data_IF_988246704916
#
_entry.id   IF_988246704916
#
_cell.length_a   1.000
_cell.length_b   1.000
_cell.length_c   1.000
_cell.angle_alpha   90.00
_cell.angle_beta   90.00
_cell.angle_gamma   90.00
#
_symmetry.space_group_name_H-M   'P 1'
#
loop_
_entity.id
_entity.type
_entity.pdbx_description
1 polymer ?
#
# COMPACT_ATOMS: atom_id res chain seq x y z
N UNK A 1 -22.38 -16.43 -3.23
CA UNK A 1 -21.89 -16.88 -5.39
C UNK A 1 -19.74 -16.59 -4.91
N UNK A 2 -19.40 -17.47 -6.00
CA UNK A 2 -17.39 -17.12 -5.77
C UNK A 2 -17.67 -16.26 -6.58
N UNK A 3 -16.75 -15.47 -5.50
CA UNK A 3 -16.06 -13.86 -6.06
C UNK A 3 -15.62 -14.20 -7.47
N UNK A 4 -15.65 -13.37 -8.09
CA UNK A 4 -14.96 -12.62 -9.09
C UNK A 4 -13.58 -11.52 -9.64
N UNK A 5 -12.15 -11.43 -9.52
CA UNK A 5 -11.01 -10.76 -8.94
C UNK A 5 -10.58 -10.25 -10.16
N UNK A 6 -10.36 -8.72 -10.30
CA UNK A 6 -9.40 -7.99 -10.96
C UNK A 6 -7.65 -7.98 -10.33
N UNK A 7 -6.88 -8.49 -10.67
CA UNK A 7 -5.64 -8.11 -9.89
C UNK A 7 -4.83 -6.87 -10.26
N UNK A 8 -4.89 -6.10 -10.05
CA UNK A 8 -3.82 -4.90 -10.76
C UNK A 8 -2.32 -5.16 -10.42
N UNK A 9 -2.04 -5.21 -11.30
CA UNK A 9 -0.21 -6.07 -10.72
C UNK A 9 -0.36 -7.36 -9.94
N UNK A 10 -0.67 -8.35 -10.51
CA UNK A 10 -0.65 -9.73 -10.21
C UNK A 10 0.69 -10.43 -10.23
N UNK A 11 2.09 -9.81 -10.49
CA UNK A 11 3.18 -10.12 -10.75
C UNK A 11 4.15 -9.92 -9.51
N UNK A 12 3.86 -8.77 -8.98
CA UNK A 12 3.92 -8.74 -7.44
C UNK A 12 4.49 -9.34 -6.93
N UNK A 13 4.56 -8.83 -5.47
CA UNK A 13 4.64 -9.82 -4.10
C UNK A 13 3.36 -9.55 -3.31
N UNK A 14 2.39 -8.80 -3.71
CA UNK A 14 0.92 -8.76 -2.83
C UNK A 14 0.06 -9.47 -3.84
N UNK A 15 0.57 -9.59 -5.57
CA UNK A 15 -0.19 -9.84 -6.04
C UNK A 15 0.14 -11.58 -6.45
N UNK A 16 1.27 -12.29 -6.11
CA UNK A 16 0.98 -13.47 -5.97
C UNK A 16 0.40 -14.12 -4.64
N UNK A 17 0.89 -13.32 -3.25
CA UNK A 17 -0.32 -14.16 -2.22
C UNK A 17 -1.72 -14.04 -2.72
N UNK A 18 -2.03 -13.08 -3.54
CA UNK A 18 -3.43 -12.63 -3.81
C UNK A 18 -3.90 -14.04 -4.58
N UNK A 19 -3.00 -14.44 -5.56
CA UNK A 19 -3.29 -15.57 -5.96
C UNK A 19 -3.32 -16.94 -5.67
N UNK A 20 -2.50 -16.92 -4.59
CA UNK A 20 -2.50 -18.25 -3.55
C UNK A 20 -3.87 -18.10 -2.61
N UNK A 21 -4.33 -16.92 -1.72
CA UNK A 21 -5.49 -16.49 -1.42
C UNK A 21 -6.51 -17.36 -2.31
N UNK A 22 -6.84 -16.41 -3.57
CA UNK A 22 -8.24 -17.11 -4.47
C UNK A 22 -8.22 -18.56 -5.01
N UNK A 23 -6.95 -18.99 -5.25
CA UNK A 23 -7.05 -20.69 -5.35
C UNK A 23 -7.17 -21.26 -3.94
N UNK A 24 -7.21 -20.89 -2.76
CA UNK A 24 -7.51 -21.66 -1.34
C UNK A 24 -8.83 -21.09 -1.03
N UNK A 25 -8.99 -20.12 -1.73
CA UNK A 25 -10.50 -20.09 -0.93
C UNK A 25 -11.74 -20.06 -2.37
N UNK A 26 -11.03 -20.57 -3.46
CA UNK A 26 -11.86 -21.25 -4.71
C UNK A 26 -12.67 -20.07 -5.37
N UNK A 27 -12.06 -19.25 -5.25
CA UNK A 27 -12.75 -17.36 -6.07
C UNK A 27 -12.16 -17.49 -8.12
N UNK A 28 -12.42 -16.92 -8.14
CA UNK A 28 -11.64 -17.31 -9.92
C UNK A 28 -11.46 -15.32 -10.26
N UNK A 29 -10.32 -15.08 -11.38
CA UNK A 29 -9.79 -14.73 -11.74
C UNK A 29 -10.67 -14.21 -13.03
N UNK A 30 -10.78 -13.00 -12.76
CA UNK A 30 -11.40 -11.71 -14.07
C UNK A 30 -10.17 -11.25 -14.71
N UNK A 31 -9.15 -10.37 -14.63
CA UNK A 31 -8.11 -10.16 -14.94
C UNK A 31 -6.70 -9.70 -13.80
N UNK A 32 -5.87 -9.72 -15.00
CA UNK A 32 -4.48 -10.07 -14.43
C UNK A 32 -3.68 -9.10 -15.31
N UNK A 33 -2.84 -7.83 -14.54
CA UNK A 33 -1.76 -7.08 -14.58
C UNK A 33 -0.61 -7.05 -14.48
N UNK A 34 0.59 -7.01 -15.14
CA UNK A 34 1.89 -6.66 -14.69
C UNK A 34 2.63 -5.39 -16.01
N UNK A 35 3.82 -5.06 -15.23
CA UNK A 35 4.16 -4.35 -15.75
C UNK A 35 4.61 -5.38 -17.20
N UNK A 36 6.15 -6.02 -16.47
CA UNK A 36 6.73 -6.12 -18.08
C UNK A 36 6.94 -7.88 -18.07
N UNK A 37 6.49 -8.63 -16.78
CA UNK A 37 7.29 -9.94 -16.47
C UNK A 37 6.78 -11.04 -17.30
N UNK A 38 6.68 -10.98 -18.94
CA UNK A 38 5.95 -11.98 -19.32
C UNK A 38 6.22 -13.14 -18.94
N UNK A 39 6.51 -14.03 -18.46
CA UNK A 39 7.15 -15.85 -18.30
C UNK A 39 5.88 -15.64 -16.96
N UNK A 40 6.16 -15.06 -15.84
CA UNK A 40 5.34 -14.63 -14.68
C UNK A 40 3.53 -14.96 -15.36
N UNK A 41 3.70 -14.30 -16.24
CA UNK A 41 2.19 -13.53 -16.48
C UNK A 41 1.99 -14.67 -17.42
N UNK A 42 2.76 -15.34 -18.05
CA UNK A 42 1.71 -16.58 -19.12
C UNK A 42 1.78 -17.75 -18.08
N UNK A 43 2.69 -17.99 -16.90
CA UNK A 43 2.48 -19.05 -15.87
C UNK A 43 0.93 -18.62 -15.47
N UNK A 44 0.49 -17.45 -14.64
CA UNK A 44 -0.67 -17.06 -13.95
C UNK A 44 -1.60 -17.25 -14.97
N UNK A 45 -1.85 -16.67 -16.29
CA UNK A 45 -2.60 -17.27 -17.52
C UNK A 45 -3.20 -18.21 -17.59
N UNK A 46 -1.84 -19.41 -17.34
CA UNK A 46 -2.90 -20.60 -17.86
C UNK A 46 -2.76 -21.32 -17.09
N UNK A 47 -2.67 -20.87 -15.50
CA UNK A 47 -3.27 -21.63 -14.01
C UNK A 47 -4.67 -21.25 -14.35
N UNK A 48 -4.88 -19.40 -13.86
CA UNK A 48 -6.22 -19.00 -13.66
C UNK A 48 -7.22 -18.92 -14.80
N UNK A 49 -6.56 -18.63 -16.18
CA UNK A 49 -7.51 -18.50 -17.14
C UNK A 49 -8.56 -17.28 -17.40
N UNK A 50 -7.54 -16.07 -16.76
CA UNK A 50 -8.56 -15.11 -16.39
C UNK A 50 -9.25 -14.56 -18.35
N UNK A 51 -10.11 -13.52 -18.47
CA UNK A 51 -10.68 -13.15 -19.42
C UNK A 51 -9.95 -12.13 -20.27
N UNK A 52 -9.12 -11.35 -19.15
CA UNK A 52 -8.32 -10.09 -19.55
C UNK A 52 -6.79 -9.96 -18.90
N UNK A 53 -5.70 -10.42 -19.69
CA UNK A 53 -4.46 -10.18 -18.75
C UNK A 53 -3.47 -8.64 -20.03
N UNK A 54 -3.16 -7.88 -19.04
CA UNK A 54 -2.53 -7.07 -19.29
C UNK A 54 -1.57 -6.08 -18.67
N UNK A 55 -0.46 -5.97 -20.32
CA UNK A 55 1.07 -5.36 -19.48
C UNK A 55 0.83 -4.10 -19.58
N UNK A 56 1.15 -3.41 -18.87
CA UNK A 56 2.17 -1.91 -18.99
C UNK A 56 3.15 -1.52 -20.31
N UNK A 57 3.99 -2.72 -20.14
CA UNK A 57 4.95 -2.35 -21.34
C UNK A 57 4.12 -3.40 -22.98
N UNK A 58 4.23 -2.44 -23.50
CA UNK A 58 3.56 -2.52 -25.05
C UNK A 58 4.54 -3.73 -25.53
N UNK A 59 5.61 -3.80 -25.45
CA UNK A 59 6.48 -5.05 -26.41
C UNK A 59 6.40 -6.07 -25.13
N UNK A 60 6.08 -5.83 -24.39
CA UNK A 60 5.88 -6.95 -23.24
C UNK A 60 4.22 -7.61 -23.56
N UNK A 61 3.29 -7.04 -23.96
CA UNK A 61 1.90 -7.33 -24.43
C UNK A 61 1.96 -7.94 -25.82
N UNK A 62 3.25 -7.41 -26.71
CA UNK A 62 3.23 -7.79 -28.00
C UNK A 62 4.08 -9.43 -27.52
N UNK A 63 4.59 -9.53 -27.32
CA UNK A 63 5.08 -10.61 -26.55
C UNK A 63 4.36 -11.85 -25.71
N UNK A 64 3.39 -11.27 -25.07
CA UNK A 64 2.46 -12.26 -24.14
C UNK A 64 1.51 -12.30 -25.16
N UNK A 65 0.76 -11.59 -25.94
CA UNK A 65 -0.26 -12.23 -27.02
C UNK A 65 -0.16 -13.18 -27.52
N UNK A 66 1.79 -13.18 -28.84
CA UNK A 66 1.92 -14.75 -29.67
C UNK A 66 1.89 -15.50 -28.06
N UNK A 67 2.67 -15.53 -27.20
CA UNK A 67 2.67 -16.61 -26.35
C UNK A 67 1.22 -17.50 -25.70
N UNK A 68 0.22 -16.31 -25.85
CA UNK A 68 -1.25 -17.02 -25.16
C UNK A 68 -2.27 -17.18 -26.59
N UNK A 69 -1.64 -17.45 -27.74
CA UNK A 69 -2.55 -17.72 -29.38
C UNK A 69 -3.07 -18.85 -28.82
N UNK A 70 -2.80 -19.66 -27.71
CA UNK A 70 -3.62 -21.42 -27.56
C UNK A 70 -4.96 -21.07 -26.65
N UNK A 71 -4.73 -19.72 -26.13
CA UNK A 71 -5.59 -19.32 -24.84
C UNK A 71 -6.63 -18.67 -25.64
N UNK A 72 -7.99 -18.49 -24.41
CA UNK A 72 -9.02 -17.48 -24.68
C UNK A 72 -9.09 -16.06 -24.17
N UNK A 73 -7.75 -16.25 -23.40
CA UNK A 73 -7.26 -14.37 -22.73
C UNK A 73 -6.92 -13.51 -23.85
N UNK A 74 -7.71 -12.47 -23.57
CA UNK A 74 -7.61 -11.46 -24.16
C UNK A 74 -6.47 -10.47 -23.80
N UNK A 75 -5.32 -10.23 -24.73
CA UNK A 75 -4.14 -9.40 -24.24
C UNK A 75 -4.52 -7.77 -24.43
N UNK A 76 -4.05 -6.69 -23.70
CA UNK A 76 -4.35 -5.20 -23.65
C UNK A 76 -2.88 -5.04 -23.43
N UNK A 77 -2.68 -3.55 -23.37
CA UNK A 77 -1.47 -3.21 -22.98
C UNK A 77 -1.80 -1.59 -22.29
N UNK A 78 -0.81 -0.99 -21.49
CA UNK A 78 -0.83 0.41 -21.19
C UNK A 78 -1.86 0.69 -20.40
N UNK A 79 -1.99 1.92 -20.00
CA UNK A 79 -2.73 2.80 -18.55
C UNK A 79 -4.33 2.57 -18.95
N UNK A 80 -4.65 2.54 -20.32
CA UNK A 80 -6.14 1.97 -20.86
C UNK A 80 -6.60 0.56 -20.21
N UNK A 81 -5.49 -0.15 -21.05
CA UNK A 81 -5.56 -1.76 -20.66
C UNK A 81 -5.93 -1.72 -18.99
N UNK A 82 -5.24 -1.19 -17.99
CA UNK A 82 -5.34 -0.98 -16.66
C UNK A 82 -6.10 -0.71 -16.33
N UNK A 83 -6.86 0.17 -16.79
CA UNK A 83 -8.29 0.69 -16.35
C UNK A 83 -9.03 -0.23 -16.61
N UNK A 84 -9.29 -0.72 -17.96
CA UNK A 84 -10.60 -1.73 -18.50
C UNK A 84 -10.44 -2.79 -17.78
N UNK A 85 -8.87 -3.40 -17.15
CA UNK A 85 -9.32 -4.57 -16.15
C UNK A 85 -9.76 -4.47 -14.94
N UNK A 86 -9.63 -3.01 -14.51
CA UNK A 86 -10.50 -2.61 -13.19
C UNK A 86 -12.00 -2.12 -13.47
N UNK A 87 -12.06 -1.90 -14.49
CA UNK A 87 -13.66 -1.75 -15.14
C UNK A 87 -14.38 -3.27 -15.20
N UNK A 88 -13.51 -4.18 -15.57
CA UNK A 88 -14.22 -5.78 -15.84
C UNK A 88 -15.47 -5.59 -15.48
N UNK A 89 -16.45 -5.96 -16.41
CA UNK A 89 -17.79 -5.95 -15.78
C UNK A 89 -18.12 -7.63 -14.98
N UNK A 90 -17.19 -8.74 -15.38
CA UNK A 90 -17.17 -10.00 -14.44
C UNK A 90 -16.89 -9.95 -13.48
N UNK A 91 -15.69 -9.25 -13.46
CA UNK A 91 -15.32 -8.89 -11.66
C UNK A 91 -16.07 -8.09 -10.80
N UNK A 92 -16.36 -8.54 -9.36
CA UNK A 92 -17.20 -7.75 -8.74
C UNK A 92 -16.22 -6.91 -7.18
N UNK A 93 -14.52 -7.54 -7.48
CA UNK A 93 -13.67 -7.19 -6.52
C UNK A 93 -12.24 -7.01 -7.39
N UNK A 94 -11.87 -5.58 -7.16
CA UNK A 94 -10.54 -5.23 -7.55
C UNK A 94 -9.16 -5.00 -6.34
N UNK A 95 -8.17 -6.00 -6.61
CA UNK A 95 -7.24 -6.21 -5.88
C UNK A 95 -5.82 -5.14 -6.35
N UNK A 96 -6.04 -3.60 -5.66
CA UNK A 96 -5.01 -2.74 -6.30
C UNK A 96 -3.88 -3.04 -5.71
N UNK A 97 -2.79 -3.43 -6.52
CA UNK A 97 -1.42 -4.06 -5.83
C UNK A 97 -0.50 -3.74 -6.81
N UNK A 98 -0.16 -2.46 -7.17
CA UNK A 98 0.51 -1.88 -8.23
C UNK A 98 1.33 -1.06 -6.93
N UNK A 99 2.47 -0.21 -7.72
CA UNK A 99 3.59 0.64 -6.51
C UNK A 99 3.29 2.15 -7.10
N UNK A 100 3.22 3.15 -6.03
CA UNK A 100 2.70 3.98 -6.27
C UNK A 100 1.42 4.88 -7.24
N UNK A 101 2.20 6.29 -7.47
CA UNK A 101 0.79 7.32 -8.41
C UNK A 101 0.18 6.59 -9.13
N UNK A 102 0.49 5.51 -9.99
CA UNK A 102 0.05 4.97 -10.80
C UNK A 102 -1.56 3.56 -10.80
N UNK A 103 -1.50 3.47 -9.46
CA UNK A 103 -2.53 2.98 -9.31
C UNK A 103 -3.74 3.58 -8.98
N UNK A 104 -4.10 5.07 -8.61
CA UNK A 104 -4.76 5.97 -8.83
C UNK A 104 -5.77 6.16 -9.56
N UNK A 105 -5.20 6.01 -11.20
CA UNK A 105 -6.38 5.95 -12.12
C UNK A 105 -7.60 4.79 -12.16
N UNK A 106 -6.68 3.64 -12.03
CA UNK A 106 -7.10 2.47 -12.42
C UNK A 106 -8.34 2.25 -11.41
N UNK A 107 -8.05 2.55 -9.52
CA UNK A 107 -8.60 2.33 -8.57
C UNK A 107 -9.77 3.60 -8.80
N UNK A 108 -10.03 4.65 -8.90
CA UNK A 108 -11.30 5.62 -9.02
C UNK A 108 -12.20 4.90 -10.30
N UNK A 109 -11.46 4.21 -11.68
CA UNK A 109 -12.47 3.95 -12.48
C UNK A 109 -13.37 2.54 -11.97
N UNK A 110 -12.15 1.77 -11.07
CA UNK A 110 -13.43 0.61 -10.51
C UNK A 110 -14.18 1.41 -9.17
N UNK A 111 -13.97 2.48 -8.38
CA UNK A 111 -15.02 3.02 -8.10
C UNK A 111 -16.39 3.32 -8.15
N UNK A 112 -16.10 3.73 -9.78
CA UNK A 112 -17.42 4.35 -10.17
C UNK A 112 -18.07 3.35 -10.64
N UNK A 113 -17.35 2.24 -11.08
CA UNK A 113 -18.44 0.67 -11.13
C UNK A 113 -18.96 0.28 -9.67
N UNK A 114 -18.91 1.21 -8.86
CA UNK A 114 -18.98 0.49 -7.52
C UNK A 114 -18.66 -0.68 -6.95
N UNK A 115 -17.49 -1.14 -7.05
CA UNK A 115 -16.63 -2.14 -7.14
C UNK A 115 -16.11 -2.27 -5.46
N UNK A 116 -16.05 -3.57 -5.30
CA UNK A 116 -15.24 -3.82 -3.99
C UNK A 116 -13.87 -3.46 -4.53
N UNK A 117 -13.28 -2.70 -3.57
CA UNK A 117 -11.93 -2.45 -3.75
C UNK A 117 -10.99 -3.02 -2.70
N UNK A 118 -10.25 -4.00 -2.63
CA UNK A 118 -9.01 -4.56 -1.76
C UNK A 118 -7.72 -3.81 -2.00
N UNK A 119 -7.42 -2.58 -1.91
CA UNK A 119 -6.70 -1.76 -1.58
C UNK A 119 -5.75 -2.20 -0.54
N UNK A 120 -4.22 -2.29 -1.91
CA UNK A 120 -3.14 -2.50 -1.15
C UNK A 120 -2.43 -1.42 -1.22
N UNK A 121 -2.37 -0.71 -2.58
CA UNK A 121 -1.65 0.57 -2.65
C UNK A 121 -2.02 2.02 -2.33
N UNK A 122 -1.20 1.66 -1.33
CA UNK A 122 -1.53 2.86 -0.05
C UNK A 122 -1.68 4.32 -0.51
N UNK A 123 -0.70 4.37 -1.90
CA UNK A 123 -0.19 5.85 -2.67
C UNK A 123 -1.71 6.64 -2.91
N UNK A 124 -2.46 5.48 -3.11
CA UNK A 124 -3.68 6.15 -3.74
C UNK A 124 -4.50 7.01 -2.19
N UNK A 125 -4.76 6.23 -1.15
CA UNK A 125 -5.24 7.28 -0.22
C UNK A 125 -4.56 8.33 0.20
N UNK A 126 -3.08 8.52 0.35
CA UNK A 126 -1.91 9.22 0.74
C UNK A 126 -1.90 10.64 -0.38
N UNK A 127 -2.13 9.97 -1.82
CA UNK A 127 -2.18 11.15 -2.71
C UNK A 127 -3.76 11.60 -3.13
N UNK A 128 -4.61 11.56 -2.70
CA UNK A 128 -6.36 11.38 -3.07
C UNK A 128 -7.31 11.10 -2.30
N UNK A 129 -6.48 10.78 -1.14
CA UNK A 129 -7.63 10.12 0.03
C UNK A 129 -8.84 10.83 0.15
N UNK A 130 -9.16 12.08 0.32
CA UNK A 130 -10.17 12.54 0.42
C UNK A 130 -11.40 12.50 -1.03
N UNK A 131 -10.57 12.53 -1.71
CA UNK A 131 -11.83 12.62 -3.29
C UNK A 131 -11.99 10.94 -3.52
N UNK A 132 -11.17 10.38 -3.22
CA UNK A 132 -11.17 8.51 -3.35
C UNK A 132 -12.69 7.92 -2.40
N UNK A 133 -12.37 8.82 -1.05
CA UNK A 133 -13.04 8.53 -0.47
C UNK A 133 -14.63 8.79 -0.71
N UNK A 134 -14.69 10.27 -1.12
CA UNK A 134 -16.01 10.86 -1.49
C UNK A 134 -16.63 10.14 -2.63
N UNK A 135 -15.65 10.01 -3.79
CA UNK A 135 -16.14 8.85 -5.01
C UNK A 135 -16.53 7.95 -4.63
N UNK A 136 -15.97 6.89 -3.77
CA UNK A 136 -16.60 5.59 -2.92
C UNK A 136 -17.94 5.98 -2.22
N UNK A 137 -18.05 6.81 -1.46
CA UNK A 137 -19.49 6.97 -1.06
C UNK A 137 -20.68 6.88 -2.04
N UNK A 138 -20.18 8.04 -2.38
CA UNK A 138 -21.15 8.55 -4.24
C UNK A 138 -21.61 7.03 -5.29
N UNK A 139 -20.78 6.58 -5.22
CA UNK A 139 -20.46 4.97 -6.12
C UNK A 139 -21.20 4.34 -5.48
N UNK A 140 -20.87 4.10 -4.52
CA UNK A 140 -21.50 2.69 -2.83
C UNK A 140 -20.51 1.91 -3.30
N UNK A 141 -18.99 2.42 -3.58
CA UNK A 141 -17.93 0.98 -3.83
C UNK A 141 -17.20 1.32 -2.07
N UNK A 142 -16.90 -0.43 -1.57
CA UNK A 142 -16.50 -0.45 -0.84
C UNK A 142 -14.93 -0.59 -0.87
N UNK A 143 -13.91 0.44 0.21
CA UNK A 143 -12.50 0.22 0.15
C UNK A 143 -12.10 -0.90 1.23
N UNK A 144 -11.74 -2.08 0.83
CA UNK A 144 -11.12 -2.88 2.19
C UNK A 144 -9.33 -2.92 2.26
N UNK A 145 -9.05 -2.64 3.35
CA UNK A 145 -8.11 -2.45 3.54
C UNK A 145 -7.06 -4.08 3.26
N UNK A 146 -6.03 -4.09 2.51
CA UNK A 146 -4.78 -4.98 2.33
C UNK A 146 -3.49 -4.45 3.39
N UNK A 147 -3.45 -3.52 3.74
CA UNK A 147 -2.01 -3.21 4.59
C UNK A 147 -2.18 -3.90 5.59
N UNK A 148 -1.39 -4.61 6.11
CA UNK A 148 -1.41 -5.44 7.36
C UNK A 148 -1.73 -3.84 8.74
N UNK A 149 -1.44 -3.31 8.86
CA UNK A 149 -1.89 -2.56 9.99
C UNK A 149 -3.09 -1.67 9.92
N UNK A 150 -3.90 -1.41 8.38
CA UNK A 150 -4.66 -1.28 8.31
C UNK A 150 -5.63 -2.48 8.39
N UNK A 151 -5.29 -3.64 7.75
CA UNK A 151 -6.49 -4.58 7.93
C UNK A 151 -6.66 -4.81 9.35
N UNK A 152 -5.52 -4.77 10.31
CA UNK A 152 -5.50 -4.58 11.90
C UNK A 152 -6.51 -3.88 12.97
N UNK A 153 -6.46 -2.70 11.73
CA UNK A 153 -7.25 -1.90 12.43
C UNK A 153 -8.83 -1.69 12.25
N UNK A 154 -9.20 -2.41 11.30
CA UNK A 154 -10.26 -2.53 10.21
C UNK A 154 -11.07 -3.64 11.13
N UNK A 155 -9.85 -5.14 11.64
CA UNK A 155 -10.17 -6.00 12.01
C UNK A 155 -11.30 -5.23 13.72
N UNK A 156 -9.86 -4.84 14.48
CA UNK A 156 -10.34 -4.35 15.95
C UNK A 156 -11.24 -3.61 15.81
N UNK A 157 -12.03 -2.33 14.97
CA UNK A 157 -12.99 -1.57 14.97
C UNK A 157 -14.46 -2.48 14.83
N UNK A 158 -14.27 -3.83 14.69
CA UNK A 158 -15.39 -4.54 14.06
C UNK A 158 -16.17 -5.05 15.85
N UNK A 159 -17.65 -4.23 15.91
CA UNK A 159 -18.52 -4.26 16.97
C UNK A 159 -18.08 -2.87 17.39
N UNK A 160 -17.51 -1.80 16.79
CA UNK A 160 -17.83 -0.39 17.84
C UNK A 160 -18.87 0.16 16.59
N UNK A 161 -19.86 0.40 17.51
CA UNK A 161 -21.11 0.89 16.54
C UNK A 161 -21.47 2.44 16.53
N UNK A 162 -20.16 3.41 17.26
CA UNK A 162 -20.43 4.74 17.50
C UNK A 162 -18.54 4.84 17.22
N UNK A 163 -18.15 5.85 16.47
CA UNK A 163 -16.45 5.89 15.98
C UNK A 163 -16.20 6.97 16.99
N UNK A 164 -17.56 7.76 17.81
CA UNK A 164 -16.68 8.57 18.89
C UNK A 164 -16.10 7.59 19.87
N UNK A 165 -16.53 6.19 20.37
CA UNK A 165 -15.63 5.36 21.73
C UNK A 165 -14.62 5.40 21.43
N UNK A 166 -14.02 5.43 20.30
CA UNK A 166 -12.42 5.47 19.89
C UNK A 166 -12.15 6.35 19.81
N UNK A 167 -11.00 6.28 21.19
CA UNK A 167 -10.16 7.28 21.73
C UNK A 167 -9.22 7.69 20.77
N UNK A 168 -8.12 6.38 20.01
CA UNK A 168 -7.31 6.68 19.60
C UNK A 168 -6.61 5.12 18.64
N UNK A 169 -6.26 5.85 17.37
CA UNK A 169 -5.97 4.51 16.64
C UNK A 169 -4.06 4.64 16.76
N UNK A 170 -3.48 3.07 16.83
CA UNK A 170 -2.19 2.88 17.16
C UNK A 170 -1.49 2.02 16.38
N UNK A 171 -1.12 2.90 15.04
CA UNK A 171 -0.22 1.94 14.16
C UNK A 171 1.03 1.30 14.90
N UNK A 172 1.19 0.18 14.83
CA UNK A 172 2.79 -0.52 14.74
C UNK A 172 3.26 -0.27 13.99
N UNK A 173 4.96 -0.52 14.16
CA UNK A 173 5.65 -0.88 12.74
C UNK A 173 7.03 -1.58 13.29
N UNK A 174 7.56 -2.28 12.51
CA UNK A 174 8.84 -2.95 12.78
C UNK A 174 10.26 -2.06 13.10
N UNK A 175 10.19 -0.56 13.16
CA UNK A 175 11.29 0.17 12.86
C UNK A 175 12.39 -0.36 11.88
N UNK A 176 11.89 -0.88 11.02
CA UNK A 176 13.25 -1.33 10.11
C UNK A 176 14.26 -1.40 10.27
N UNK A 177 15.68 -1.90 9.21
CA UNK A 177 16.97 -2.14 9.57
C UNK A 177 17.56 -1.39 10.54
N UNK A 178 17.47 0.17 10.68
CA UNK A 178 18.08 0.79 11.00
C UNK A 178 17.72 0.98 12.72
N UNK A 179 16.57 0.46 13.27
CA UNK A 179 16.53 0.97 14.73
C UNK A 179 17.26 0.75 15.57
N UNK A 180 17.36 1.90 16.08
CA UNK A 180 18.39 2.21 17.29
C UNK A 180 19.93 2.42 16.72
N UNK A 181 19.69 2.76 15.62
CA UNK A 181 21.26 3.49 15.06
C UNK A 181 20.90 5.09 15.25
N UNK A 182 21.84 5.67 15.32
CA UNK A 182 21.94 7.38 15.70
C UNK A 182 22.32 7.95 13.58
N UNK A 183 21.85 8.92 14.13
CA UNK A 183 22.11 9.77 12.82
C UNK A 183 23.44 9.65 12.16
N UNK A 184 24.47 9.70 12.87
CA UNK A 184 25.80 9.40 12.58
C UNK A 184 25.88 8.58 11.75
N UNK A 185 25.63 7.27 12.33
CA UNK A 185 25.58 5.74 11.56
C UNK A 185 24.92 5.82 10.29
N UNK A 186 24.12 7.14 10.46
CA UNK A 186 23.45 6.21 8.95
C UNK A 186 23.69 7.20 8.00
N UNK A 187 25.22 7.91 8.23
CA UNK A 187 25.44 8.56 6.62
C UNK A 187 26.32 7.23 6.01
N UNK A 188 26.48 6.38 6.62
CA UNK A 188 27.28 5.33 5.93
C UNK A 188 26.35 4.39 5.39
N UNK A 189 25.40 4.25 5.13
CA UNK A 189 24.18 3.19 5.19
C UNK A 189 24.04 3.18 3.69
N UNK A 190 24.59 1.67 2.79
CA UNK A 190 24.18 1.39 2.14
C UNK A 190 22.94 0.99 1.01
N UNK A 191 22.53 0.85 0.02
CA UNK A 191 21.29 0.44 -0.67
C UNK A 191 21.45 -0.68 0.18
N UNK A 192 22.36 -1.47 -0.11
CA UNK A 192 22.63 -3.23 0.71
C UNK A 192 21.85 -2.99 2.19
N UNK A 193 22.56 -2.34 3.10
CA UNK A 193 21.55 -2.51 4.60
C UNK A 193 20.38 -1.65 4.35
N UNK A 194 20.16 -1.33 3.60
CA UNK A 194 18.86 -0.73 3.79
C UNK A 194 17.71 -1.40 2.74
N UNK A 195 17.91 -2.32 2.72
CA UNK A 195 17.08 -3.78 1.67
C UNK A 195 17.13 -4.84 3.18
N UNK A 196 17.88 -4.75 3.88
CA UNK A 196 17.90 -5.91 4.92
C UNK A 196 16.45 -5.55 5.68
N UNK A 197 15.00 -6.29 5.14
CA UNK A 197 14.55 -5.63 6.28
C UNK A 197 14.26 -7.11 7.23
N UNK A 198 14.01 -6.69 8.74
CA UNK A 198 14.31 -7.84 9.75
C UNK A 198 13.28 -9.05 9.70
N UNK A 199 11.87 -8.71 9.31
CA UNK A 199 10.53 -9.88 9.48
C UNK A 199 10.05 -9.68 8.21
N UNK A 200 10.43 -8.59 6.96
CA UNK A 200 9.27 -9.38 5.83
C UNK A 200 10.32 -9.21 4.79
N UNK A 201 10.12 -9.64 3.55
CA UNK A 201 10.29 -9.88 2.26
C UNK A 201 9.36 -9.06 1.53
N UNK A 202 10.26 -7.88 0.67
CA UNK A 202 8.98 -6.79 0.52
C UNK A 202 10.16 -6.08 -1.31
N UNK A 203 9.17 -5.51 -1.45
CA UNK A 203 9.97 -4.78 -3.19
C UNK A 203 10.87 -4.12 -2.30
N UNK A 204 11.88 -3.41 -3.45
CA UNK A 204 13.01 -2.72 -2.96
C UNK A 204 12.28 -1.44 -2.38
N UNK A 205 11.20 -0.64 -3.05
CA UNK A 205 10.59 0.93 -2.90
C UNK A 205 10.68 0.48 -1.36
N UNK A 206 9.66 -0.28 -1.15
CA UNK A 206 8.68 -0.34 0.10
C UNK A 206 10.11 -0.80 1.44
N UNK A 207 10.76 -1.41 1.11
CA UNK A 207 12.17 -1.92 2.23
C UNK A 207 13.00 -0.47 2.02
N UNK A 208 12.98 0.18 1.28
CA UNK A 208 13.93 1.80 1.50
C UNK A 208 13.03 2.51 2.47
N UNK A 209 11.32 2.53 1.97
CA UNK A 209 10.50 3.44 2.92
C UNK A 209 10.56 2.53 4.15
N UNK A 210 10.82 1.34 4.81
CA UNK A 210 10.86 0.56 5.69
C UNK A 210 11.67 1.27 6.41
N UNK A 211 13.28 1.76 6.08
CA UNK A 211 14.59 1.82 6.64
C UNK A 211 14.39 3.57 7.01
N UNK A 212 13.56 4.11 5.94
CA UNK A 212 13.27 6.06 6.71
C UNK A 212 12.35 5.94 7.89
N UNK A 213 11.30 4.79 7.79
CA UNK A 213 10.06 5.28 8.37
C UNK A 213 9.01 5.96 7.37
N UNK A 214 9.36 6.14 6.13
CA UNK A 214 8.59 6.88 5.47
C UNK A 214 7.52 5.72 5.54
N UNK A 215 7.43 4.76 5.32
CA UNK A 215 6.18 3.85 5.15
C UNK A 215 5.17 3.98 5.76
N UNK A 216 5.54 4.14 7.54
CA UNK A 216 4.56 4.09 8.19
C UNK A 216 4.35 5.35 8.59
N UNK A 217 4.69 6.80 8.06
CA UNK A 217 4.44 8.01 7.59
C UNK A 217 2.93 7.93 6.36
N UNK A 218 3.31 7.06 5.23
CA UNK A 218 2.41 6.72 4.33
C UNK A 218 1.58 6.59 4.96
N UNK A 219 1.46 5.61 5.71
CA UNK A 219 0.13 4.30 6.36
C UNK A 219 -0.44 5.48 7.61
N UNK A 220 0.28 5.87 8.30
CA UNK A 220 -0.25 7.22 8.99
C UNK A 220 -1.35 8.19 8.20
N UNK A 221 -1.06 8.43 7.21
CA UNK A 221 -1.93 9.59 6.18
C UNK A 221 -2.90 8.47 5.49
N UNK A 222 -2.94 7.10 5.25
CA UNK A 222 -4.18 6.94 4.48
C UNK A 222 -5.18 6.18 5.89
N UNK A 223 -4.64 5.69 7.19
CA UNK A 223 -5.01 5.31 8.13
C UNK A 223 -6.32 6.95 8.38
N UNK A 224 -5.54 7.96 8.48
CA UNK A 224 -6.67 9.30 8.58
C UNK A 224 -7.60 9.50 7.83
N UNK A 225 -7.46 8.87 6.34
CA UNK A 225 -8.47 8.96 5.30
C UNK A 225 -9.99 7.62 5.38
N UNK A 226 -8.85 6.63 5.42
CA UNK A 226 -10.39 5.08 5.65
C UNK A 226 -10.47 5.55 6.40
N UNK A 227 -10.18 5.46 7.50
CA UNK A 227 -11.13 5.63 9.01
C UNK A 227 -11.62 6.63 9.45
N UNK A 228 -11.79 7.95 8.81
CA UNK A 228 -12.02 9.65 8.58
C UNK A 228 -11.63 9.55 10.44
N UNK A 229 -10.40 9.79 10.78
CA UNK A 229 -9.38 9.90 11.84
C UNK A 229 -9.12 11.04 11.83
N UNK A 230 -8.38 12.13 12.73
CA UNK A 230 -7.96 13.30 12.72
C UNK A 230 -6.65 12.92 13.27
N UNK A 231 -5.22 13.61 12.73
CA UNK A 231 -3.98 13.53 13.34
C UNK A 231 -3.46 13.21 14.26
N UNK A 232 -4.34 13.90 15.49
CA UNK A 232 -4.12 13.89 16.43
C UNK A 232 -5.02 12.47 17.46
N UNK A 233 -5.61 12.05 17.10
CA UNK A 233 -6.03 10.69 16.88
C UNK A 233 -5.27 9.48 16.45
N UNK A 234 -4.22 9.81 15.67
CA UNK A 234 -3.46 8.62 15.32
C UNK A 234 -2.02 8.37 16.34
N UNK A 235 -1.27 7.59 16.55
CA UNK A 235 -0.53 7.15 17.63
C UNK A 235 0.47 6.06 16.71
N UNK A 236 2.25 6.08 16.69
CA UNK A 236 2.64 4.94 16.15
C UNK A 236 3.74 4.74 17.12
N UNK A 237 3.31 3.22 17.63
CA UNK A 237 4.76 2.67 18.19
C UNK A 237 5.35 1.64 17.31
N UNK A 238 6.84 1.54 17.87
CA UNK A 238 7.87 0.43 17.16
C UNK A 238 7.35 -0.85 17.91
N UNK A 239 7.04 -2.15 17.47
CA UNK A 239 6.82 -3.09 17.84
C UNK A 239 7.90 -4.32 16.45
N UNK A 240 8.80 -4.78 17.38
CA UNK A 240 10.04 -5.29 16.27
C UNK A 240 9.19 -6.48 15.83
N UNK A 241 8.83 -7.67 16.57
CA UNK A 241 8.53 -8.27 16.47
C UNK A 241 7.41 -9.01 15.39
N UNK A 242 6.63 -7.59 14.88
CA UNK A 242 5.48 -7.74 13.92
C UNK A 242 4.56 -8.47 14.12
N UNK A 243 4.39 -9.32 15.53
CA UNK A 243 3.18 -10.05 15.97
C UNK A 243 2.05 -8.99 15.82
N UNK A 244 1.48 -8.12 16.24
CA UNK A 244 0.57 -7.06 16.71
C UNK A 244 0.93 -5.95 15.84
N UNK A 245 -0.19 -6.11 14.85
CA UNK A 245 -0.16 -5.41 13.49
C UNK A 245 -0.71 -3.99 13.75
N UNK A 246 -1.59 -4.07 14.45
CA UNK A 246 -1.99 -2.56 14.75
C UNK A 246 -3.61 -2.52 16.34
N UNK A 247 -3.28 -1.43 16.99
CA UNK A 247 -4.43 -1.58 17.84
C UNK A 247 -5.39 -0.40 18.00
N UNK A 248 -6.63 -0.68 18.32
CA UNK A 248 -7.20 0.41 18.74
C UNK A 248 -7.59 0.67 19.96
N UNK A 249 -7.85 2.09 20.85
CA UNK A 249 -7.92 2.30 22.17
C UNK A 249 -8.74 3.28 21.95
N UNK A 250 -9.73 2.45 22.67
CA UNK A 250 -11.66 2.68 23.03
C UNK A 250 -11.42 3.75 24.13
N UNK A 251 -12.64 4.92 24.60
CA UNK A 251 -12.94 5.93 25.58
C UNK A 251 -12.58 5.26 27.09
N UNK A 252 -12.90 4.25 27.25
CA UNK A 252 -12.47 3.30 28.59
C UNK A 252 -11.43 2.91 29.18
N UNK A 253 -10.30 3.32 27.92
CA UNK A 253 -8.96 2.63 27.69
C UNK A 253 -8.92 1.40 27.64
N UNK A 254 -10.03 0.22 27.19
CA UNK A 254 -9.76 -0.94 26.64
C UNK A 254 -8.19 -0.67 25.22
N UNK A 255 -7.84 -1.54 25.60
CA UNK A 255 -6.83 -1.91 24.10
C UNK A 255 -7.52 -3.08 23.43
N UNK A 256 -8.36 -2.89 21.76
CA UNK A 256 -8.28 -4.22 21.62
C UNK A 256 -7.14 -4.03 20.01
N UNK A 257 -6.12 -5.25 19.65
CA UNK A 257 -5.04 -5.64 18.86
C UNK A 257 -5.70 -6.92 17.97
N UNK A 258 -5.50 -6.68 16.83
CA UNK A 258 -5.38 -7.78 15.89
C UNK A 258 -4.01 -8.43 15.86
N UNK A 259 -3.65 -9.45 16.18
CA UNK A 259 -2.31 -10.62 16.06
C UNK A 259 -2.43 -11.79 15.01
N UNK A 260 -1.20 -11.92 14.57
CA UNK A 260 -0.56 -12.61 13.30
C UNK A 260 0.68 -12.93 13.17
N UNK A 261 1.02 -14.07 12.69
CA UNK A 261 2.27 -13.98 12.04
C UNK A 261 2.61 -13.03 10.60
N UNK A 262 3.64 -12.08 10.29
CA UNK A 262 3.69 -11.64 9.35
C UNK A 262 3.66 -12.18 8.02
N UNK A 263 2.32 -12.28 7.88
CA UNK A 263 1.94 -13.27 5.98
C UNK A 263 0.77 -12.07 5.75
N UNK A 264 1.05 -12.00 4.31
CA UNK A 264 0.25 -10.56 4.06
C UNK A 264 -0.90 -12.17 3.35
N UNK A 265 -1.08 -12.80 3.15
CA UNK A 265 -1.97 -13.84 2.89
C UNK A 265 -3.22 -13.91 3.96
N UNK A 266 -3.42 -13.08 5.43
CA UNK A 266 -4.07 -12.89 6.25
C UNK A 266 -4.56 -11.82 5.86
N UNK A 267 -4.06 -10.60 5.61
CA UNK A 267 -4.97 -9.48 5.64
C UNK A 267 -5.84 -9.36 4.02
N UNK A 268 -5.21 -9.91 3.07
CA UNK A 268 -5.47 -10.21 1.86
C UNK A 268 -6.69 -11.53 1.56
N UNK A 269 -6.79 -11.92 2.05
CA UNK A 269 -8.16 -13.08 2.33
C UNK A 269 -8.88 -12.61 3.52
N UNK A 270 -9.00 -11.62 4.50
CA UNK A 270 -10.06 -11.02 5.09
C UNK A 270 -10.55 -10.13 4.23
N UNK A 271 -9.64 -9.00 3.55
CA UNK A 271 -10.52 -8.03 2.48
C UNK A 271 -11.38 -9.04 1.47
N UNK A 272 -10.77 -10.20 0.93
CA UNK A 272 -11.35 -10.42 -0.44
C UNK A 272 -12.44 -11.51 0.14
N UNK A 273 -12.76 -12.11 1.75
CA UNK A 273 -14.07 -12.73 2.36
C UNK A 273 -14.97 -12.07 2.99
N UNK A 274 -14.22 -10.79 3.16
CA UNK A 274 -15.34 -9.99 4.05
C UNK A 274 -16.77 -10.30 3.64
N UNK A 275 -17.59 -10.34 4.57
CA UNK A 275 -17.61 -10.13 6.51
C UNK A 275 -17.01 -11.29 6.45
N UNK A 276 -16.61 -12.19 5.90
CA UNK A 276 -16.86 -13.81 6.50
C UNK A 276 -15.32 -13.82 6.73
N UNK A 277 -15.21 -15.18 7.82
CA UNK A 277 -13.61 -15.75 7.97
C UNK A 277 -14.00 -16.91 7.55
N UNK A 278 -12.59 -17.55 7.17
CA UNK A 278 -13.03 -18.94 6.23
C UNK A 278 -11.56 -19.70 6.36
N UNK A 279 -11.27 -20.58 6.24
CA UNK A 279 -10.11 -20.90 6.23
C UNK A 279 -9.11 -20.39 5.21
N UNK A 280 -7.73 -20.43 5.43
CA UNK A 280 -6.62 -19.78 4.07
C UNK A 280 -5.74 -20.54 4.76
N UNK A 281 -4.34 -20.27 3.79
CA UNK A 281 -2.86 -20.56 3.47
C UNK A 281 -1.86 -20.06 4.61
N UNK A 282 -2.79 -19.13 5.35
CA UNK A 282 -1.86 -18.38 6.66
C UNK A 282 -1.26 -19.08 7.41
N UNK A 283 -0.20 -18.64 7.83
CA UNK A 283 0.53 -19.77 8.78
C UNK A 283 0.22 -19.16 10.61
N UNK A 284 -0.19 -20.20 10.93
CA UNK A 284 -0.98 -20.11 12.62
C UNK A 284 0.06 -19.33 13.63
N UNK A 285 -0.56 -18.11 14.46
CA UNK A 285 0.61 -17.95 15.47
C UNK A 285 0.05 -18.75 16.76
N UNK A 286 1.38 -19.23 17.23
CA UNK A 286 1.53 -19.67 18.38
C UNK A 286 1.80 -18.93 19.90
N UNK A 287 1.32 -17.90 20.46
CA UNK A 287 1.47 -17.50 21.49
C UNK A 287 2.73 -17.77 21.96
N UNK A 288 2.84 -18.82 22.60
CA UNK A 288 3.89 -19.90 23.55
C UNK A 288 5.55 -19.57 22.49
N UNK A 289 5.20 -19.31 21.24
CA UNK A 289 6.25 -19.52 20.76
C UNK A 289 6.90 -18.50 20.02
N UNK A 290 6.10 -16.80 20.29
CA UNK A 290 6.06 -15.94 19.39
C UNK A 290 7.17 -15.12 20.76
N UNK A 291 7.43 -15.59 21.75
CA UNK A 291 8.62 -14.86 22.72
C UNK A 291 7.90 -13.07 23.23
N UNK A 292 8.74 -12.78 24.08
CA UNK A 292 8.26 -11.47 24.40
C UNK A 292 8.27 -10.41 23.16
N UNK A 293 6.63 -9.88 23.43
CA UNK A 293 6.25 -8.44 22.40
C UNK A 293 6.54 -7.24 23.29
N UNK A 294 7.63 -6.29 22.41
CA UNK A 294 8.11 -5.43 22.95
C UNK A 294 7.73 -4.09 22.25
N UNK A 295 7.43 -2.83 23.24
CA UNK A 295 6.92 -1.31 22.13
C UNK A 295 8.10 -0.13 23.08
N UNK A 296 8.59 0.66 21.55
CA UNK A 296 9.30 1.78 22.12
C UNK A 296 8.43 2.80 21.24
N UNK A 297 8.97 4.27 21.58
CA UNK A 297 8.30 5.41 20.35
C UNK A 297 9.54 5.21 19.33
N UNK A 298 9.09 5.86 17.96
CA UNK A 298 9.76 6.26 17.10
C UNK A 298 10.92 7.72 17.41
N UNK A 299 11.99 7.43 16.94
CA UNK A 299 13.09 8.47 16.50
C UNK A 299 12.33 9.33 15.55
N UNK A 300 11.63 10.70 15.82
CA UNK A 300 11.55 12.09 14.49
C UNK A 300 12.70 12.41 14.36
N UNK A 301 13.78 12.81 15.44
CA UNK A 301 14.89 13.31 15.23
C UNK A 301 16.04 12.73 14.09
N UNK A 302 16.39 11.74 14.24
CA UNK A 302 16.77 10.96 13.64
C UNK A 302 16.03 10.10 12.03
N UNK A 303 14.65 9.61 12.46
CA UNK A 303 14.15 9.30 10.90
C UNK A 303 13.46 10.59 10.41
N UNK A 304 13.84 11.24 10.26
CA UNK A 304 13.02 12.47 9.65
C UNK A 304 12.59 12.94 8.22
N UNK A 305 12.25 11.40 7.88
CA UNK A 305 11.09 11.09 6.84
C UNK A 305 9.79 10.90 7.93
N UNK A 306 9.55 10.17 8.60
CA UNK A 306 8.38 9.96 9.39
C UNK A 306 8.03 11.47 9.91
N UNK A 307 8.86 12.40 10.14
CA UNK A 307 8.55 13.60 10.90
C UNK A 307 8.12 14.67 9.69
N UNK A 308 8.16 14.18 8.58
CA UNK A 308 7.76 15.18 6.65
C UNK A 308 6.41 14.71 7.20
N UNK A 309 5.79 13.25 7.06
CA UNK A 309 5.17 12.81 6.35
C UNK A 309 3.76 13.64 7.63
N UNK A 310 4.45 13.24 8.43
CA UNK A 310 3.62 13.64 9.73
C UNK A 310 3.15 15.56 9.65
N UNK A 311 4.01 15.98 9.59
CA UNK A 311 3.96 17.51 8.76
C UNK A 311 2.63 17.30 7.31
N UNK A 312 3.16 16.33 6.67
CA UNK A 312 2.24 16.76 5.31
C UNK A 312 0.88 16.28 6.03
N UNK A 313 0.44 15.22 6.83
CA UNK A 313 -0.86 14.53 7.17
C UNK A 313 -1.53 16.10 7.70
N UNK A 314 -0.93 17.26 8.77
CA UNK A 314 -1.39 17.78 9.18
C UNK A 314 -1.79 19.54 8.39
N UNK A 315 -0.86 18.88 7.50
CA UNK A 315 -1.10 20.05 6.41
C UNK A 315 -2.40 20.10 5.59
N UNK A 316 -2.64 18.93 5.00
CA UNK A 316 -3.61 18.24 4.25
C UNK A 316 -3.50 18.59 2.86
N UNK A 317 -4.82 18.29 1.99
CA UNK A 317 -4.52 19.43 0.32
C UNK A 317 -3.41 18.30 -0.19
N UNK A 318 -3.06 18.55 -1.29
CA UNK A 318 -1.99 18.09 -2.09
C UNK A 318 -0.56 18.10 -1.48
N UNK A 319 -0.75 17.92 -0.28
CA UNK A 319 0.90 17.71 0.89
C UNK A 319 1.19 16.28 0.85
N UNK A 320 0.49 15.59 1.18
CA UNK A 320 0.36 13.91 1.01
C UNK A 320 0.92 13.61 -0.41
N UNK A 321 0.52 13.83 -1.59
CA UNK A 321 0.73 14.02 -2.89
C UNK A 321 2.31 14.46 -3.08
N UNK A 322 2.90 15.30 -2.68
CA UNK A 322 3.99 15.97 -2.77
C UNK A 322 4.79 15.33 -1.94
N UNK A 323 4.93 14.73 -0.89
CA UNK A 323 5.85 13.98 0.17
C UNK A 323 5.86 12.90 -0.78
N UNK A 324 4.75 11.82 -1.22
CA UNK A 324 4.98 10.62 -2.33
C UNK A 324 5.23 10.77 -3.27
N UNK A 325 5.49 12.03 -4.12
CA UNK A 325 5.87 11.96 -5.65
C UNK A 325 7.05 12.02 -4.97
N UNK A 326 7.86 12.99 -4.52
CA UNK A 326 9.29 13.59 -4.12
C UNK A 326 9.92 12.39 -3.13
N UNK A 327 9.46 11.70 -2.48
CA UNK A 327 9.89 10.20 -1.71
C UNK A 327 10.29 8.87 -2.61
N UNK A 328 9.18 8.99 -3.77
CA UNK A 328 9.20 7.81 -4.78
C UNK A 328 10.49 8.45 -5.75
N UNK A 329 10.86 9.73 -6.43
CA UNK A 329 11.47 10.24 -6.82
C UNK A 329 13.31 9.87 -5.99
N UNK A 330 13.25 10.70 -4.83
CA UNK A 330 14.49 10.48 -4.08
C UNK A 330 14.86 8.80 -3.48
N UNK A 331 14.23 8.10 -3.29
CA UNK A 331 14.18 6.34 -3.31
C UNK A 331 14.94 5.88 -4.56
N UNK A 332 14.45 6.29 -5.60
CA UNK A 332 14.90 5.82 -6.77
C UNK A 332 16.52 6.39 -6.96
N UNK A 333 16.57 7.40 -6.56
CA UNK A 333 17.95 8.29 -7.01
C UNK A 333 19.03 7.04 -6.23
N UNK A 334 18.03 6.99 -4.69
CA UNK A 334 19.51 6.07 -3.68
C UNK A 334 19.45 4.79 -4.43
N UNK A 335 18.26 3.98 -4.39
CA UNK A 335 18.60 2.52 -5.31
C UNK A 335 19.24 2.48 -6.07
N UNK A 336 19.64 3.50 -6.93
CA UNK A 336 20.55 4.12 -7.81
C UNK A 336 21.94 4.49 -7.64
N UNK A 337 22.37 4.11 -6.51
CA UNK A 337 23.75 5.07 -6.05
C UNK A 337 24.00 6.02 -5.98
N UNK A 338 22.87 7.01 -6.34
CA UNK A 338 23.04 8.66 -6.87
C UNK A 338 23.37 9.30 -5.62
N UNK A 339 22.37 9.00 -4.51
CA UNK A 339 22.49 9.69 -3.39
C UNK A 339 22.48 9.04 -2.10
N UNK A 340 23.03 9.63 -1.37
CA UNK A 340 23.04 8.70 0.42
C UNK A 340 22.00 8.44 0.25
N UNK A 341 21.59 7.46 2.11
CA UNK A 341 20.31 7.54 2.56
C UNK A 341 19.53 8.41 3.28
N UNK A 342 20.48 9.66 3.68
CA UNK A 342 19.82 10.81 4.23
C UNK A 342 19.51 11.81 3.88
N UNK A 343 20.12 11.42 2.15
CA UNK A 343 19.65 12.74 1.40
C UNK A 343 18.31 12.76 1.10
N UNK A 344 17.88 11.22 0.89
CA UNK A 344 16.57 11.18 0.82
C UNK A 344 15.37 12.07 1.59
N UNK A 345 15.43 11.93 2.85
CA UNK A 345 14.79 12.75 3.86
C UNK A 345 14.81 14.14 3.44
N UNK A 346 16.06 14.76 3.00
CA UNK A 346 16.57 16.10 2.36
C UNK A 346 15.85 16.63 1.28
N UNK A 347 16.04 15.88 0.29
CA UNK A 347 15.39 16.01 -1.02
C UNK A 347 13.71 16.21 -0.94
N UNK A 348 13.35 14.92 -0.20
CA UNK A 348 11.42 14.84 0.13
C UNK A 348 11.41 16.64 0.82
N UNK A 349 12.34 17.19 1.69
CA UNK A 349 12.01 18.33 2.81
C UNK A 349 11.76 19.59 1.79
N UNK A 350 12.90 19.40 1.01
CA UNK A 350 13.08 20.87 0.43
C UNK A 350 12.27 20.65 -1.22
N UNK A 351 11.53 19.43 -1.66
CA UNK A 351 10.57 19.43 -2.31
C UNK A 351 9.28 20.02 -1.47
N UNK A 352 9.19 19.53 -0.03
CA UNK A 352 7.51 20.09 0.08
C UNK A 352 7.99 21.83 0.46
N UNK A 353 9.09 21.69 0.44
CA UNK A 353 9.06 23.48 0.81
C UNK A 353 9.08 24.62 -0.56
N UNK A 354 9.27 23.85 -1.56
CA UNK A 354 9.23 24.56 -3.21
C UNK A 354 8.00 24.40 -3.59
N UNK A 355 7.02 23.32 -3.59
CA UNK A 355 6.16 22.71 -4.11
C UNK A 355 4.84 23.45 -3.65
N UNK A 356 3.72 24.35 -4.12
CA UNK A 356 2.93 24.95 -3.04
C UNK A 356 1.68 23.66 -2.83
N UNK A 357 1.29 23.28 -1.71
CA UNK A 357 0.03 23.11 -1.59
C UNK A 357 -1.31 23.75 -1.81
N UNK A 358 -2.28 22.97 -2.22
CA UNK A 358 -3.27 23.00 -3.05
C UNK A 358 -4.41 22.31 -2.00
N UNK A 359 -5.49 23.09 -1.26
CA UNK A 359 -6.15 22.61 -0.93
C UNK A 359 -8.26 22.05 -1.72
N UNK A 360 -8.33 21.13 -1.35
CA UNK A 360 -9.20 20.13 -1.58
C UNK A 360 -9.00 20.48 -3.31
N UNK A 361 -7.79 19.84 -4.01
CA UNK A 361 -6.98 19.55 -5.02
C UNK A 361 -8.22 18.85 -5.82
N UNK A 362 -8.45 19.37 -7.35
CA UNK A 362 -8.72 18.07 -8.03
C UNK A 362 -7.87 17.07 -8.53
N UNK A 363 -8.62 15.98 -9.33
CA UNK A 363 -7.32 14.92 -10.17
C UNK A 363 -6.60 15.55 -11.23
N UNK A 364 -6.45 16.51 -11.34
CA UNK A 364 -5.44 17.25 -12.66
C UNK A 364 -4.52 17.96 -11.10
N UNK A 365 -4.90 18.65 -10.62
CA UNK A 365 -4.29 18.81 -9.64
C UNK A 365 -3.08 17.82 -8.84
N UNK A 366 -3.48 16.96 -8.39
CA UNK A 366 -3.15 15.89 -8.00
C UNK A 366 -1.92 15.37 -8.58
N UNK A 367 -2.16 14.88 -9.81
CA UNK A 367 -0.90 14.77 -11.20
C UNK A 367 -0.14 15.50 -11.31
N UNK A 368 -0.42 17.01 -10.93
CA UNK A 368 0.55 17.90 -11.67
C UNK A 368 1.94 18.04 -10.02
N UNK A 369 1.04 18.10 -9.20
CA UNK A 369 1.66 18.35 -7.96
C UNK A 369 2.60 16.92 -7.49
N UNK A 370 2.36 16.21 -7.89
CA UNK A 370 3.26 14.54 -8.52
C UNK A 370 4.51 15.42 -9.25
N UNK A 371 4.07 15.10 -10.08
CA UNK A 371 5.18 15.49 -11.28
C UNK A 371 5.58 16.63 -11.01
N UNK A 372 5.61 17.95 -10.09
CA UNK A 372 6.29 18.96 -9.70
C UNK A 372 6.99 18.44 -8.37
N UNK A 373 6.45 17.60 -7.57
CA UNK A 373 7.50 17.30 -6.57
C UNK A 373 8.40 16.17 -6.89
N UNK A 374 8.36 15.45 -8.05
CA UNK A 374 9.52 14.99 -8.58
C UNK A 374 10.24 15.54 -9.15
N UNK A 375 10.08 16.13 -10.27
CA UNK A 375 11.27 17.44 -10.81
C UNK A 375 12.00 18.42 -9.83
N UNK A 376 10.91 18.76 -8.90
CA UNK A 376 11.97 19.59 -7.88
C UNK A 376 12.73 18.42 -6.97
N UNK A 377 12.51 17.21 -6.78
CA UNK A 377 14.01 16.09 -6.48
C UNK A 377 14.88 16.31 -7.56
N UNK A 378 14.35 16.11 -8.78
CA UNK A 378 15.96 15.48 -9.53
C UNK A 378 16.33 16.91 -10.00
N UNK A 379 16.07 17.72 -9.95
CA UNK A 379 16.68 19.31 -10.27
C UNK A 379 17.62 19.48 -8.83
N UNK A 380 17.89 18.79 -7.69
CA UNK A 380 18.30 19.44 -6.89
C UNK A 380 19.85 18.77 -6.16
#
# INVERSE_FOLDING_TARGET
MSRRISILGSTGSIGRQSLEVIAACGMTVGALTANASVERMEEQVRQFQPELAVMMDEKAAADLKVRLADTKTRVASGMEGLVEAAELPSADTVITAVVGMIGLRPTMAAIREGKRIALANKETLVCAGQLVQEEARDWGAEILPVDSEHSALFQSLQGCKDRREVKRLILTCSGGPFFGRSREELKHMTREDALQHPNWSMGAKITVDSATLMNKGLEFIEAMHLYHMPPEKISIVIHRESIIHSLVEYCDNAVIAQLGTPDMRLPIQYALTWPRRVEGPATPLDLCSCGPLTFAQPDLDTFRCLALALKAARTGGTAGTILNGANEAAVSLFLDGKIGFLDIARRVERAMDRVPVIQDPTMTQILEADQAAREAVLSA
#
